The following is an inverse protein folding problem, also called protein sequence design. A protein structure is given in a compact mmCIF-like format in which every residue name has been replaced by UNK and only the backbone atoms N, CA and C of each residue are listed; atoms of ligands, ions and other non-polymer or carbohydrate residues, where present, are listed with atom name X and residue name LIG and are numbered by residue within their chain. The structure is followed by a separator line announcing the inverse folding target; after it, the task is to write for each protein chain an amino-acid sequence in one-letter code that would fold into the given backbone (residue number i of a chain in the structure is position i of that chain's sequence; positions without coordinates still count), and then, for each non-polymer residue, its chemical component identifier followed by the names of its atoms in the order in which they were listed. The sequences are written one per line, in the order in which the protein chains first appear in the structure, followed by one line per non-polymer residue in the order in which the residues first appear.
data_IF_206368424399
#
_entry.id   IF_206368424399
#
_cell.length_a   1.000
_cell.length_b   1.000
_cell.length_c   1.000
_cell.angle_alpha   90.00
_cell.angle_beta   90.00
_cell.angle_gamma   90.00
#
_symmetry.space_group_name_H-M   'P 1'
#
loop_
_entity.id
_entity.type
_entity.pdbx_description
1 polymer ?
#
# COMPACT_ATOMS: atom_id res chain seq x y z
N UNK A 1 12.04 11.60 17.67
CA UNK A 1 13.55 11.96 16.99
C UNK A 1 14.37 12.18 18.54
N UNK A 2 14.34 11.95 19.62
CA UNK A 2 14.55 11.85 20.66
C UNK A 2 15.35 10.28 21.39
N UNK A 3 14.34 9.69 20.77
CA UNK A 3 14.93 8.08 20.55
C UNK A 3 15.24 7.50 19.64
N UNK A 4 15.92 8.17 18.92
CA UNK A 4 16.98 7.96 17.44
C UNK A 4 15.98 7.69 16.48
N UNK A 5 14.60 7.98 15.88
CA UNK A 5 13.78 7.98 14.79
C UNK A 5 14.28 8.85 13.71
N UNK A 6 14.98 8.27 12.64
CA UNK A 6 15.57 8.96 11.65
C UNK A 6 14.08 8.90 10.39
N UNK A 7 13.40 7.93 10.26
CA UNK A 7 12.68 7.78 9.47
C UNK A 7 11.04 7.45 9.91
N UNK A 8 10.17 8.04 9.41
CA UNK A 8 8.96 7.88 9.84
C UNK A 8 8.36 8.05 8.03
N UNK A 9 7.49 6.47 7.99
CA UNK A 9 6.52 6.15 6.96
C UNK A 9 5.29 6.23 7.64
N UNK A 10 4.21 7.15 6.84
CA UNK A 10 2.91 7.41 7.98
C UNK A 10 1.81 6.66 6.30
N UNK A 11 0.62 6.58 6.57
CA UNK A 11 -0.73 6.09 5.88
C UNK A 11 -1.65 7.22 6.07
N UNK A 12 -1.96 7.78 5.05
CA UNK A 12 -2.29 8.72 5.15
C UNK A 12 -4.38 8.36 4.20
N UNK A 13 -4.87 8.48 5.12
CA UNK A 13 -6.40 8.10 5.05
C UNK A 13 -6.34 9.47 3.53
N UNK A 14 -6.97 8.57 2.76
CA UNK A 14 -7.34 9.05 1.44
C UNK A 14 -8.55 8.82 0.92
N UNK A 15 -9.66 9.14 1.76
CA UNK A 15 -11.44 8.86 0.97
C UNK A 15 -11.15 10.39 0.24
N UNK A 16 -12.77 10.50 0.01
CA UNK A 16 -12.92 11.94 -0.82
C UNK A 16 -12.79 12.98 -0.19
N UNK A 17 -12.74 12.66 1.20
CA UNK A 17 -13.85 13.93 2.00
C UNK A 17 -12.06 14.66 2.77
N UNK A 18 -11.59 13.31 2.72
CA UNK A 18 -9.95 13.23 3.49
C UNK A 18 -8.34 14.28 2.91
N UNK A 19 -8.86 13.21 2.08
CA UNK A 19 -7.00 13.50 1.32
C UNK A 19 -7.18 15.18 0.81
N UNK A 20 -7.97 16.01 0.45
CA UNK A 20 -7.67 17.49 0.51
C UNK A 20 -7.13 17.90 1.88
N UNK A 21 -7.40 17.65 2.71
CA UNK A 21 -7.37 18.09 4.13
C UNK A 21 -5.80 17.45 4.19
N UNK A 22 -5.42 15.99 4.56
CA UNK A 22 -4.58 15.49 5.15
C UNK A 22 -3.20 15.58 4.13
N UNK A 23 -3.05 15.74 3.08
CA UNK A 23 -1.81 15.52 1.94
C UNK A 23 -1.25 16.96 1.96
N UNK A 24 -1.52 18.47 2.49
CA UNK A 24 -1.19 19.16 2.85
C UNK A 24 -0.78 19.88 4.11
N UNK A 25 -1.24 18.84 4.88
CA UNK A 25 -1.01 18.92 6.42
C UNK A 25 0.06 17.99 6.62
N UNK A 26 0.31 16.83 5.78
CA UNK A 26 1.65 15.89 5.49
C UNK A 26 2.89 16.59 5.23
N UNK A 27 2.25 17.42 3.96
CA UNK A 27 3.78 18.63 3.34
C UNK A 27 3.88 19.02 4.10
N UNK A 28 3.37 20.44 5.11
CA UNK A 28 3.56 21.30 6.06
C UNK A 28 4.74 20.63 7.26
N UNK A 29 3.83 19.29 7.79
CA UNK A 29 4.36 18.84 9.36
C UNK A 29 6.22 18.19 8.00
N UNK A 30 6.22 17.93 6.84
CA UNK A 30 7.73 16.86 6.46
C UNK A 30 8.54 18.15 6.36
N UNK A 31 8.22 19.09 5.90
CA UNK A 31 8.93 20.84 5.40
C UNK A 31 9.28 21.13 7.28
N UNK A 32 8.44 21.19 8.08
CA UNK A 32 8.74 21.49 9.53
C UNK A 32 9.48 20.26 10.04
N UNK A 33 9.62 19.25 9.70
CA UNK A 33 10.72 18.31 10.32
C UNK A 33 12.25 17.89 9.49
N UNK A 34 12.14 18.71 8.05
CA UNK A 34 13.22 18.44 7.15
C UNK A 34 14.39 18.71 8.20
N UNK A 35 15.43 17.61 7.47
CA UNK A 35 16.72 17.56 8.29
C UNK A 35 16.46 17.24 9.62
N UNK A 36 16.07 16.71 10.33
CA UNK A 36 15.66 15.70 11.99
C UNK A 36 14.83 14.35 11.38
N UNK A 37 14.32 14.48 10.82
CA UNK A 37 13.21 12.84 10.79
C UNK A 37 12.60 13.31 9.02
N UNK A 38 12.84 11.99 8.12
CA UNK A 38 12.53 11.96 6.91
C UNK A 38 11.03 11.53 7.50
N UNK A 39 10.33 11.99 6.17
CA UNK A 39 8.83 11.70 6.03
C UNK A 39 8.09 11.62 5.09
N UNK A 40 7.64 9.79 5.10
CA UNK A 40 7.54 9.35 3.68
C UNK A 40 6.00 9.04 4.21
N UNK A 41 5.09 9.75 2.96
CA UNK A 41 3.40 9.48 2.93
C UNK A 41 3.14 8.57 2.21
N UNK A 42 2.03 7.40 2.37
CA UNK A 42 1.65 6.64 1.89
C UNK A 42 0.08 6.58 1.54
N UNK A 43 -0.71 7.05 0.42
CA UNK A 43 -1.81 7.17 0.75
C UNK A 43 -2.66 5.86 1.05
N UNK A 44 -3.75 5.86 1.81
CA UNK A 44 -4.41 4.79 2.44
C UNK A 44 -5.83 5.16 1.65
N UNK A 45 -6.31 3.79 0.22
CA UNK A 45 -7.34 4.24 0.02
C UNK A 45 -8.14 2.93 -0.10
N UNK A 46 -9.54 2.89 0.16
CA UNK A 46 -10.24 1.23 -0.32
C UNK A 46 -9.94 1.50 -1.68
N UNK A 47 -10.21 -0.31 -1.55
CA UNK A 47 -9.16 -0.65 -2.87
C UNK A 47 -10.47 -0.18 -4.14
N UNK A 48 -12.08 -0.46 -3.78
CA UNK A 48 -12.71 -0.12 -4.48
C UNK A 48 -13.27 0.80 -5.08
N UNK A 49 -12.77 2.32 -4.21
CA UNK A 49 -13.01 3.53 -4.61
C UNK A 49 -12.46 4.30 -6.03
N UNK A 50 -10.61 2.93 -5.90
CA UNK A 50 -9.97 3.30 -7.30
C UNK A 50 -10.70 2.95 -8.26
N UNK A 51 -11.99 2.16 -8.15
CA UNK A 51 -12.70 1.97 -9.94
C UNK A 51 -13.17 2.88 -9.98
N UNK A 52 -13.75 4.57 -9.43
CA UNK A 52 -13.91 5.53 -9.78
C UNK A 52 -12.97 6.09 -10.36
N UNK A 53 -13.05 6.55 -11.66
CA UNK A 53 -12.25 7.14 -12.28
C UNK A 53 -11.92 8.71 -11.85
N UNK A 54 -12.60 9.13 -11.96
CA UNK A 54 -12.33 11.07 -11.30
C UNK A 54 -12.05 10.84 -9.93
N UNK A 55 -11.85 9.95 -8.74
CA UNK A 55 -11.55 9.76 -7.50
C UNK A 55 -9.88 9.71 -8.01
N UNK A 56 -10.08 8.17 -8.66
CA UNK A 56 -8.57 8.12 -8.94
C UNK A 56 -7.81 8.42 -9.47
N UNK A 57 -7.95 9.40 -10.39
CA UNK A 57 -6.86 10.82 -11.25
C UNK A 57 -6.90 11.55 -10.42
N UNK A 58 -7.59 12.22 -9.58
CA UNK A 58 -7.61 13.01 -8.02
C UNK A 58 -6.56 12.47 -7.45
N UNK A 59 -6.50 11.25 -6.77
CA UNK A 59 -6.07 10.93 -5.93
C UNK A 59 -4.12 10.73 -6.19
N UNK A 60 -4.20 10.14 -7.47
CA UNK A 60 -2.84 9.93 -8.34
C UNK A 60 -2.82 11.42 -8.80
N UNK A 61 -2.71 12.59 -8.64
CA UNK A 61 -2.50 13.43 -8.67
C UNK A 61 -1.75 14.07 -7.52
N UNK A 62 -2.62 14.23 -6.79
CA UNK A 62 -2.07 14.47 -5.10
C UNK A 62 -1.41 13.87 -5.09
N UNK A 63 -0.69 12.51 -4.89
CA UNK A 63 0.05 11.46 -4.74
C UNK A 63 1.55 12.28 -5.16
N UNK A 64 1.61 12.37 -6.37
CA UNK A 64 2.38 13.05 -7.25
C UNK A 64 3.13 14.20 -6.81
N UNK A 65 2.29 15.65 -6.29
CA UNK A 65 2.28 16.21 -6.46
C UNK A 65 2.86 16.61 -5.07
N UNK A 66 3.06 15.65 -4.32
CA UNK A 66 3.39 15.36 -2.89
C UNK A 66 4.72 14.52 -2.74
N UNK A 67 4.76 14.42 -3.48
CA UNK A 67 5.85 13.57 -3.68
C UNK A 67 5.91 12.02 -2.89
N UNK A 68 4.18 11.55 -2.89
CA UNK A 68 3.85 10.65 -1.75
C UNK A 68 3.89 8.93 -2.69
N UNK A 69 3.75 7.84 -1.71
CA UNK A 69 3.52 6.91 -2.17
C UNK A 69 1.85 6.05 -2.36
N UNK A 70 1.82 5.49 -3.71
CA UNK A 70 0.20 4.98 -4.15
C UNK A 70 0.07 4.04 -2.94
N UNK A 71 -0.99 3.88 -2.39
CA UNK A 71 -1.41 2.71 -1.92
C UNK A 71 -3.04 2.53 -1.74
N UNK A 72 -3.36 1.16 -0.74
CA UNK A 72 -4.64 0.59 -0.90
C UNK A 72 -5.00 -0.05 0.64
N UNK A 73 -5.73 -0.23 0.80
CA UNK A 73 -6.18 -1.18 1.74
C UNK A 73 -6.73 -2.68 1.05
N UNK A 74 -6.11 -3.81 0.57
CA UNK A 74 -7.03 -4.61 -0.25
C UNK A 74 -8.10 -5.37 0.60
N UNK A 75 -9.22 -6.07 0.29
CA UNK A 75 -9.92 -6.92 0.93
C UNK A 75 -11.05 -7.73 -0.36
N UNK A 76 -11.91 -8.37 0.08
CA UNK A 76 -12.66 -9.38 -0.56
C UNK A 76 -13.52 -8.48 -1.29
N UNK A 77 -13.68 -7.79 -2.98
CA UNK A 77 -14.54 -7.06 -2.94
C UNK A 77 -15.05 -7.20 -4.89
N UNK A 78 -16.28 -7.24 -5.51
CA UNK A 78 -15.99 -7.20 -6.66
C UNK A 78 -14.75 -6.06 -7.08
N UNK A 79 -14.14 -6.37 -8.52
CA UNK A 79 -13.20 -5.28 -9.13
C UNK A 79 -12.19 -5.31 -8.50
N UNK A 80 -11.85 -6.38 -7.37
CA UNK A 80 -10.66 -6.31 -6.27
C UNK A 80 -9.40 -6.04 -7.24
N UNK A 81 -9.01 -7.73 -8.13
CA UNK A 81 -8.01 -7.44 -8.96
C UNK A 81 -7.91 -6.06 -10.35
N UNK A 82 -9.16 -5.82 -10.86
CA UNK A 82 -9.27 -4.38 -11.40
C UNK A 82 -8.52 -3.20 -10.89
N UNK A 83 -9.00 -3.11 -9.22
CA UNK A 83 -8.42 -2.00 -8.93
C UNK A 83 -6.92 -1.73 -8.23
N UNK A 84 -6.46 -3.32 -8.33
CA UNK A 84 -4.92 -3.50 -8.13
C UNK A 84 -4.09 -3.14 -9.17
N UNK A 85 -4.78 -3.64 -10.58
CA UNK A 85 -3.88 -3.51 -11.62
C UNK A 85 -3.76 -1.91 -11.93
N UNK A 86 -5.35 -1.37 -11.74
CA UNK A 86 -4.71 -0.17 -11.98
C UNK A 86 -3.74 1.09 -11.11
N UNK A 87 -3.40 0.37 -10.08
CA UNK A 87 -2.59 0.59 -8.54
C UNK A 87 -1.45 0.50 -9.65
N UNK A 88 -0.77 -0.45 -9.79
CA UNK A 88 0.11 -1.10 -10.53
C UNK A 88 0.72 0.35 -12.13
N UNK A 89 -0.52 -0.28 -13.14
CA UNK A 89 -0.41 0.67 -14.10
C UNK A 89 -0.47 2.37 -13.98
N UNK A 90 -0.93 2.17 -13.48
CA UNK A 90 -0.61 4.03 -12.88
C UNK A 90 0.56 4.55 -12.03
N UNK A 91 1.14 3.39 -11.20
CA UNK A 91 2.69 3.37 -11.05
C UNK A 91 3.69 3.15 -11.83
N UNK A 92 3.76 2.25 -12.46
CA UNK A 92 4.23 2.41 -13.66
C UNK A 92 4.20 3.12 -14.64
N UNK A 93 3.61 4.12 -15.04
CA UNK A 93 3.31 5.39 -16.17
C UNK A 93 3.68 6.16 -15.19
N UNK A 94 3.68 6.64 -14.33
CA UNK A 94 4.27 7.91 -13.14
C UNK A 94 5.47 7.68 -12.37
N UNK A 95 6.17 6.21 -12.64
CA UNK A 95 7.27 6.23 -11.44
C UNK A 95 7.23 6.62 -9.92
N UNK A 96 5.90 5.52 -9.75
CA UNK A 96 5.75 5.73 -8.23
C UNK A 96 5.94 4.43 -7.52
N UNK A 97 6.29 4.91 -6.26
CA UNK A 97 6.38 3.37 -5.54
C UNK A 97 5.00 3.04 -4.81
N UNK A 98 4.47 1.94 -4.47
CA UNK A 98 3.22 1.11 -4.10
C UNK A 98 3.11 0.59 -2.64
N UNK A 99 2.51 0.80 -1.79
CA UNK A 99 2.35 0.28 -0.35
C UNK A 99 0.71 0.08 0.04
N UNK A 100 1.20 -1.27 -0.01
CA UNK A 100 -0.56 -2.33 0.53
C UNK A 100 -1.12 -2.28 2.40
N UNK A 101 -2.30 -2.41 2.42
CA UNK A 101 -2.31 -3.07 3.78
C UNK A 101 -3.66 -4.37 3.26
N UNK A 102 -2.41 -5.73 3.18
CA UNK A 102 -3.01 -6.92 2.21
C UNK A 102 -3.87 -7.89 3.99
N UNK A 103 -4.83 -8.50 3.56
CA UNK A 103 -4.90 -9.94 4.29
C UNK A 103 -5.01 -9.46 5.96
N UNK A 104 -5.53 -7.90 6.34
CA UNK A 104 -5.51 -7.97 7.73
C UNK A 104 -6.89 -8.61 8.53
N UNK A 105 -6.92 -9.74 8.49
CA UNK A 105 -8.05 -11.05 8.99
C UNK A 105 -7.79 -12.15 9.26
N UNK A 106 -8.25 -12.42 10.27
CA UNK A 106 -8.05 -14.23 10.64
C UNK A 106 -8.19 -15.23 9.64
N UNK A 107 -8.94 -14.71 8.58
CA UNK A 107 -10.06 -15.77 7.49
C UNK A 107 -8.88 -16.26 6.48
N UNK A 108 -8.66 -17.16 6.15
CA UNK A 108 -7.30 -17.89 5.51
C UNK A 108 -8.22 -17.89 3.87
N UNK A 109 -9.22 -17.82 3.62
CA UNK A 109 -9.77 -17.91 2.51
C UNK A 109 -9.55 -16.27 1.82
N UNK A 110 -8.79 -15.10 2.22
CA UNK A 110 -8.50 -13.92 2.18
C UNK A 110 -7.05 -14.15 1.41
N UNK A 111 -6.66 -13.98 -0.05
CA UNK A 111 -5.35 -14.00 -0.19
C UNK A 111 -5.00 -12.77 -1.15
N UNK A 112 -5.00 -11.39 -0.92
CA UNK A 112 -4.99 -10.25 -1.57
C UNK A 112 -2.68 -10.14 -1.74
N UNK A 113 -2.21 -10.73 -0.41
CA UNK A 113 -1.20 -10.79 -0.82
C UNK A 113 -0.62 -11.30 -2.07
N UNK A 114 -1.02 -12.76 -2.53
CA UNK A 114 -1.18 -13.62 -3.72
C UNK A 114 -1.14 -12.45 -4.85
N UNK A 115 -2.35 -12.12 -4.70
CA UNK A 115 -3.16 -11.05 -6.00
C UNK A 115 -1.93 -9.53 -6.28
N UNK A 116 -1.49 -9.21 -5.37
CA UNK A 116 -0.42 -8.38 -5.26
C UNK A 116 0.79 -8.52 -5.92
N UNK A 117 1.26 -9.69 -5.81
CA UNK A 117 2.47 -10.40 -5.47
C UNK A 117 2.64 -10.25 -7.52
N UNK A 118 1.34 -11.29 -7.58
CA UNK A 118 1.21 -11.59 -9.03
C UNK A 118 0.82 -10.65 -10.38
N UNK A 119 0.06 -9.06 -9.68
CA UNK A 119 -0.58 -8.06 -10.67
C UNK A 119 1.48 -7.18 -10.47
N UNK A 120 2.44 -7.33 -9.61
CA UNK A 120 4.05 -6.92 -9.48
C UNK A 120 4.43 -7.31 -10.76
N UNK A 121 4.36 -9.14 -11.12
CA UNK A 121 5.18 -9.96 -11.73
C UNK A 121 4.29 -9.56 -13.53
N UNK A 122 3.32 -9.42 -13.44
CA UNK A 122 2.56 -9.14 -14.48
C UNK A 122 3.02 -7.91 -15.45
N UNK A 123 2.71 -7.01 -14.52
CA UNK A 123 3.01 -5.64 -14.79
C UNK A 123 4.86 -5.45 -15.39
N UNK A 124 5.23 -6.32 -14.45
CA UNK A 124 7.17 -6.58 -14.98
C UNK A 124 7.40 -4.95 -13.61
N UNK A 125 6.88 -4.67 -13.11
CA UNK A 125 6.55 -3.59 -12.09
C UNK A 125 8.37 -3.13 -11.55
N UNK A 126 9.32 -2.43 -11.59
CA UNK A 126 10.31 -1.88 -11.02
C UNK A 126 10.64 -1.09 -9.70
N UNK A 127 8.90 -0.44 -9.38
CA UNK A 127 9.24 0.22 -8.14
C UNK A 127 9.23 -0.46 -7.08
N UNK A 128 9.52 -0.09 -5.48
CA UNK A 128 9.39 -0.87 -4.22
C UNK A 128 8.09 -0.93 -4.13
N UNK A 129 7.61 -2.11 -3.83
CA UNK A 129 6.57 -2.67 -3.10
C UNK A 129 6.34 -3.18 -1.56
N UNK A 130 5.78 -2.28 -0.66
CA UNK A 130 5.59 -2.99 0.83
C UNK A 130 3.96 -3.18 0.82
N UNK A 131 4.20 -4.36 1.46
CA UNK A 131 2.74 -5.06 2.06
C UNK A 131 2.56 -5.03 3.55
N UNK A 132 1.56 -4.61 4.34
CA UNK A 132 1.45 -4.65 5.09
C UNK A 132 1.00 -5.74 5.84
N UNK A 133 0.40 -5.77 7.05
CA UNK A 133 -0.54 -7.40 8.23
C UNK A 133 -0.23 -7.93 7.89
N UNK A 134 -1.13 -8.86 6.47
CA UNK A 134 -0.68 -10.13 5.81
C UNK A 134 -1.03 -10.99 7.08
N UNK A 135 -1.95 -10.85 7.65
CA UNK A 135 -2.33 -11.94 9.17
C UNK A 135 -2.88 -13.37 8.50
N UNK A 136 -3.78 -13.23 6.97
CA UNK A 136 -4.71 -14.73 6.88
C UNK A 136 -3.49 -15.40 6.59
N UNK A 137 -2.35 -15.10 5.97
CA UNK A 137 -1.07 -15.85 5.42
C UNK A 137 -0.70 -17.22 6.22
N UNK A 138 -0.81 -16.83 8.43
CA UNK A 138 -0.73 -17.46 9.00
C UNK A 138 -1.56 -18.55 9.24
N UNK A 139 -2.57 -18.25 8.59
CA UNK A 139 -3.87 -19.43 8.98
C UNK A 139 -4.42 -20.08 7.46
N UNK A 140 -2.88 -19.91 6.70
CA UNK A 140 -3.46 -20.44 5.33
C UNK A 140 -2.85 -22.43 5.90
N UNK A 141 -3.16 -22.93 4.28
CA UNK A 141 -2.34 -24.27 4.77
C UNK A 141 -0.85 -23.96 3.81
N UNK A 142 0.24 -25.13 4.65
CA UNK A 142 1.27 -24.39 3.98
C UNK A 142 1.91 -24.73 2.75
N UNK A 143 1.05 -25.59 2.07
CA UNK A 143 1.66 -25.35 0.18
C UNK A 143 0.94 -23.83 -0.21
N UNK A 144 -0.21 -23.61 0.87
CA UNK A 144 -0.62 -21.89 -0.22
C UNK A 144 0.58 -20.93 0.48
N UNK A 145 0.96 -21.36 1.44
CA UNK A 145 2.01 -20.26 2.48
C UNK A 145 3.28 -20.33 1.33
N UNK A 146 3.75 -21.37 0.98
CA UNK A 146 5.17 -21.61 0.60
C UNK A 146 4.84 -21.22 -1.00
N UNK A 147 3.86 -21.32 -2.08
CA UNK A 147 3.83 -20.65 -3.20
C UNK A 147 3.42 -19.04 -3.27
N UNK A 148 2.94 -18.57 -2.44
CA UNK A 148 2.58 -17.13 -2.36
C UNK A 148 3.57 -16.28 -1.96
N UNK A 149 4.67 -17.13 -0.83
CA UNK A 149 6.19 -16.64 -0.34
C UNK A 149 7.20 -16.45 -2.09
N UNK A 150 6.80 -17.28 -2.47
CA UNK A 150 7.65 -17.57 -4.22
C UNK A 150 7.12 -16.63 -4.77
N UNK A 151 5.74 -16.34 -5.17
CA UNK A 151 5.60 -15.15 -5.82
C UNK A 151 6.38 -13.64 -5.06
N UNK A 152 6.09 -13.76 -4.00
CA UNK A 152 6.83 -12.67 -2.91
C UNK A 152 8.16 -12.58 -3.29
N UNK A 153 8.46 -13.53 -3.06
CA UNK A 153 10.03 -13.36 -3.79
C UNK A 153 10.45 -13.17 -5.28
N UNK A 154 9.69 -14.01 -6.20
CA UNK A 154 9.65 -13.51 -7.69
C UNK A 154 9.68 -12.02 -7.78
N UNK A 155 8.49 -11.53 -6.99
CA UNK A 155 7.84 -10.19 -7.56
C UNK A 155 8.82 -8.87 -7.14
N UNK A 156 9.55 -9.22 -5.74
CA UNK A 156 10.26 -8.57 -5.14
C UNK A 156 9.57 -8.22 -4.25
N UNK A 157 8.88 -8.47 -3.26
CA UNK A 157 7.84 -7.29 -2.52
C UNK A 157 8.73 -7.56 -1.12
N UNK A 158 8.82 -6.26 -0.31
CA UNK A 158 8.49 -6.33 1.05
C UNK A 158 7.57 -6.24 2.07
N UNK A 159 7.62 -7.36 3.15
CA UNK A 159 6.23 -7.35 3.73
C UNK A 159 6.88 -6.85 5.46
N UNK A 160 5.59 -6.01 5.68
CA UNK A 160 5.92 -5.91 7.47
C UNK A 160 4.91 -5.98 8.13
N UNK A 161 4.99 -7.13 9.15
CA UNK A 161 4.38 -7.52 10.06
C UNK A 161 4.14 -6.16 11.18
N UNK A 162 3.09 -6.29 11.55
CA UNK A 162 2.88 -5.37 12.73
C UNK A 162 2.15 -6.03 14.07
N UNK A 163 2.54 -6.56 14.57
CA UNK A 163 2.24 -7.72 16.03
C UNK A 163 1.31 -6.50 16.87
N UNK A 164 1.57 -5.77 17.21
CA UNK A 164 1.17 -4.72 18.20
C UNK A 164 -0.14 -4.11 17.26
N UNK A 165 -0.49 -3.95 16.61
CA UNK A 165 -1.96 -4.01 15.80
C UNK A 165 -2.69 -5.19 15.67
N UNK A 166 -2.06 -6.39 15.63
CA UNK A 166 -2.43 -7.63 14.88
C UNK A 166 -2.84 -8.42 15.77
N UNK A 167 -2.40 -8.66 16.95
CA UNK A 167 -2.57 -9.63 18.36
C UNK A 167 -3.21 -9.09 18.99
N UNK A 168 -4.21 -7.60 19.09
CA UNK A 168 -4.99 -7.29 19.92
C UNK A 168 -6.34 -8.02 19.95
#
# INVERSE_FOLDING_TARGET
YAHGTRLIRTHIDSDPKQYPISWPVFAAMRAAWAGRVELQGAALAAIDWLLDDAYFAELGRTVRAHGGILGAVTYPVPGLEAGIDRLFGHAVEHGLDLDFHADETGDPAVRTLALIAEAAIRHRFRGRVLVGHCCSLARQPEEVIDRTLDLVAEAGLAVVSLPMCNLY
#
